data_IF_565930168049
#
_entry.id   IF_565930168049
#
_cell.length_a   1.000
_cell.length_b   1.000
_cell.length_c   1.000
_cell.angle_alpha   90.00
_cell.angle_beta   90.00
_cell.angle_gamma   90.00
#
_symmetry.space_group_name_H-M   'P 1'
#
loop_
_entity.id
_entity.type
_entity.pdbx_description
1 polymer ?
#
# COMPACT_ATOMS: atom_id res chain seq x y z
N UNK A 1 12.98 15.31 -17.33
CA UNK A 1 12.15 14.62 -18.19
C UNK A 1 10.69 15.37 -18.43
N UNK A 2 10.35 15.30 -19.64
CA UNK A 2 8.39 15.49 -19.76
C UNK A 2 7.97 14.76 -19.52
N UNK A 3 6.81 15.32 -19.19
CA UNK A 3 5.32 14.29 -18.26
C UNK A 3 5.28 13.42 -19.05
N UNK A 4 5.50 12.75 -20.52
CA UNK A 4 5.54 11.94 -21.24
C UNK A 4 6.32 11.05 -20.78
N UNK A 5 7.53 11.70 -20.58
CA UNK A 5 8.90 10.53 -20.60
C UNK A 5 9.14 10.11 -19.39
N UNK A 6 7.96 10.78 -17.72
CA UNK A 6 8.06 9.86 -16.70
C UNK A 6 6.54 9.24 -16.82
N UNK A 7 5.85 9.26 -17.70
CA UNK A 7 4.55 8.60 -17.69
C UNK A 7 5.40 6.96 -18.32
N UNK A 8 5.92 7.15 -19.37
CA UNK A 8 6.43 6.35 -20.37
C UNK A 8 7.74 5.16 -19.69
N UNK A 9 8.22 5.93 -18.82
CA UNK A 9 9.37 5.26 -17.60
C UNK A 9 8.79 4.45 -16.59
N UNK A 10 7.26 4.98 -15.74
CA UNK A 10 6.59 3.95 -15.19
C UNK A 10 6.04 2.61 -16.02
N UNK A 11 5.23 2.99 -17.39
CA UNK A 11 5.35 2.06 -17.63
C UNK A 11 5.94 0.85 -18.15
N UNK A 12 7.28 1.50 -18.36
CA UNK A 12 8.57 0.28 -18.52
C UNK A 12 9.03 0.08 -17.01
N UNK A 13 9.00 0.62 -15.88
CA UNK A 13 9.11 -0.15 -14.44
C UNK A 13 8.17 -0.87 -13.83
N UNK A 14 6.97 -0.86 -14.41
CA UNK A 14 5.81 -1.60 -14.41
C UNK A 14 5.62 -2.65 -15.06
N UNK A 15 5.96 -3.17 -16.44
CA UNK A 15 6.15 -3.72 -16.99
C UNK A 15 7.28 -4.93 -16.60
N UNK A 16 8.76 -4.37 -16.06
CA UNK A 16 9.45 -5.28 -15.46
C UNK A 16 9.38 -5.64 -14.45
N UNK A 17 7.95 -5.39 -13.61
CA UNK A 17 7.80 -5.43 -12.05
C UNK A 17 6.70 -6.56 -12.23
N UNK A 18 5.97 -6.48 -13.28
CA UNK A 18 4.79 -7.48 -13.68
C UNK A 18 5.46 -9.06 -14.19
N UNK A 19 6.81 -8.46 -14.96
CA UNK A 19 7.21 -9.94 -15.32
C UNK A 19 8.11 -10.59 -14.16
N UNK A 20 8.28 -10.02 -12.92
CA UNK A 20 8.83 -10.69 -11.97
C UNK A 20 7.67 -11.87 -11.37
N UNK A 21 6.05 -11.11 -11.55
CA UNK A 21 5.41 -12.38 -10.86
C UNK A 21 5.02 -13.56 -11.86
N UNK A 22 5.43 -13.23 -13.23
CA UNK A 22 4.77 -14.29 -14.03
C UNK A 22 6.70 -15.31 -14.54
N UNK A 23 7.37 -14.66 -14.31
CA UNK A 23 8.52 -15.42 -14.58
C UNK A 23 8.89 -16.49 -13.69
N UNK A 24 8.70 -17.32 -13.24
CA UNK A 24 9.27 -17.75 -11.92
C UNK A 24 10.55 -18.57 -12.32
N UNK A 25 11.41 -18.31 -13.35
CA UNK A 25 12.74 -19.08 -13.34
C UNK A 25 13.42 -17.90 -12.83
N UNK A 26 13.09 -16.51 -12.79
CA UNK A 26 14.05 -15.81 -11.83
C UNK A 26 14.02 -15.26 -10.66
N UNK A 27 14.11 -16.62 -9.58
CA UNK A 27 14.11 -16.35 -7.79
C UNK A 27 14.41 -14.73 -7.21
N UNK A 28 13.46 -14.40 -6.76
CA UNK A 28 13.34 -13.35 -5.97
C UNK A 28 13.89 -13.39 -4.45
N UNK A 29 14.97 -12.48 -4.05
CA UNK A 29 15.43 -12.55 -2.25
C UNK A 29 14.28 -12.58 -1.70
N UNK A 30 13.95 -13.37 -0.78
CA UNK A 30 12.97 -12.91 0.13
C UNK A 30 13.66 -11.83 1.19
N UNK A 31 12.55 -11.17 1.18
CA UNK A 31 13.03 -10.20 2.46
C UNK A 31 13.60 -11.01 3.84
N UNK A 32 14.73 -10.50 4.28
CA UNK A 32 15.42 -11.10 5.68
C UNK A 32 14.26 -10.49 7.08
N UNK A 33 13.38 -9.36 6.67
CA UNK A 33 12.44 -8.87 7.73
C UNK A 33 11.21 -9.42 7.56
N UNK A 34 11.36 -10.48 8.91
CA UNK A 34 10.24 -11.28 9.06
C UNK A 34 9.58 -11.04 10.03
N UNK A 35 10.42 -10.61 11.09
CA UNK A 35 9.59 -10.63 12.71
C UNK A 35 9.18 -9.06 12.78
N UNK A 36 7.56 -8.77 13.90
CA UNK A 36 7.65 -7.52 13.89
C UNK A 36 8.65 -6.57 14.14
N UNK A 37 9.27 -7.59 15.42
CA UNK A 37 10.57 -6.90 16.41
C UNK A 37 11.77 -6.57 15.57
N UNK A 38 11.85 -6.42 14.17
CA UNK A 38 12.80 -5.98 13.37
C UNK A 38 12.45 -4.42 13.17
N UNK A 39 11.28 -3.96 13.44
CA UNK A 39 11.28 -2.69 13.53
C UNK A 39 11.60 -1.70 14.61
N UNK A 40 12.04 -2.22 15.48
CA UNK A 40 12.26 -1.95 16.73
C UNK A 40 13.62 -2.03 16.75
N UNK A 41 14.46 -2.90 16.29
CA UNK A 41 15.74 -3.63 16.19
C UNK A 41 16.45 -2.49 15.13
N UNK A 42 15.62 -1.65 14.00
CA UNK A 42 15.59 -1.00 13.01
C UNK A 42 15.88 0.38 13.15
N UNK A 43 14.99 0.38 14.40
CA UNK A 43 15.13 2.28 15.12
C UNK A 43 13.35 2.77 15.15
N UNK A 44 12.22 1.45 14.68
CA UNK A 44 10.99 2.41 14.73
C UNK A 44 10.45 2.22 16.16
N UNK A 45 9.51 3.08 16.53
CA UNK A 45 9.04 2.65 18.11
C UNK A 45 7.62 3.05 17.42
N UNK A 46 6.97 1.79 18.50
CA UNK A 46 5.28 1.95 18.34
C UNK A 46 4.84 3.48 18.71
N UNK A 47 4.02 4.65 18.09
CA UNK A 47 3.42 5.59 18.76
C UNK A 47 1.66 5.52 18.57
N UNK A 48 1.43 5.48 20.09
CA UNK A 48 -0.35 5.31 19.96
C UNK A 48 -0.71 6.80 20.42
N UNK A 49 0.27 8.16 20.31
CA UNK A 49 -0.31 9.26 20.33
C UNK A 49 -1.30 9.41 18.70
N UNK A 50 -0.61 8.48 17.70
CA UNK A 50 -1.84 8.81 16.14
C UNK A 50 -3.07 8.40 16.48
N UNK A 51 -3.86 9.28 17.47
CA UNK A 51 -5.05 8.63 17.25
C UNK A 51 -6.38 8.64 16.51
N UNK A 52 -6.21 9.26 15.50
CA UNK A 52 -7.01 9.68 14.48
C UNK A 52 -6.32 9.29 12.96
N UNK A 53 -7.04 8.30 12.88
CA UNK A 53 -7.33 7.69 11.35
C UNK A 53 -8.62 7.80 10.58
N UNK A 54 -9.02 8.99 9.45
CA UNK A 54 -10.14 8.82 8.76
C UNK A 54 -10.30 7.39 8.25
N UNK A 55 -10.57 6.37 8.84
CA UNK A 55 -11.71 5.23 7.77
C UNK A 55 -12.62 5.29 7.37
N UNK A 56 -13.76 6.66 8.09
CA UNK A 56 -14.96 6.58 7.70
C UNK A 56 -14.95 7.02 5.90
N UNK A 57 -14.05 7.86 5.17
CA UNK A 57 -14.04 8.16 4.21
C UNK A 57 -14.18 6.98 3.18
N UNK A 58 -13.49 6.11 3.73
CA UNK A 58 -13.51 4.52 3.10
C UNK A 58 -14.57 3.26 3.26
N UNK A 59 -15.48 4.10 4.38
CA UNK A 59 -16.72 3.26 4.37
C UNK A 59 -17.67 2.95 2.98
N UNK A 60 -17.98 3.22 2.25
CA UNK A 60 -18.32 2.86 0.82
C UNK A 60 -17.58 2.01 0.35
N UNK A 61 -16.29 2.27 -0.05
CA UNK A 61 -15.12 1.38 -0.81
C UNK A 61 -15.78 0.10 0.29
N UNK A 62 -15.44 -0.13 1.42
CA UNK A 62 -15.17 -1.21 2.45
C UNK A 62 -16.47 -1.99 2.42
N UNK A 63 -17.78 -1.09 2.46
CA UNK A 63 -18.68 -2.05 2.34
C UNK A 63 -19.07 -3.00 0.93
N UNK A 64 -18.59 -1.91 -0.09
CA UNK A 64 -18.42 -2.73 -1.24
C UNK A 64 -17.70 -3.73 -1.44
N UNK A 65 -16.32 -4.07 -0.55
CA UNK A 65 -15.63 -4.90 -0.57
C UNK A 65 -15.92 -6.36 0.02
N UNK A 66 -17.29 -6.23 1.41
CA UNK A 66 -17.77 -6.66 1.84
C UNK A 66 -17.49 -6.89 3.46
N UNK A 67 -16.14 -6.01 4.00
CA UNK A 67 -15.53 -5.22 5.15
C UNK A 67 -16.93 -4.29 5.76
N UNK A 68 -16.26 -3.91 6.78
CA UNK A 68 -16.61 -2.55 7.67
C UNK A 68 -15.37 -1.73 8.04
N UNK A 69 -16.01 -0.60 8.08
CA UNK A 69 -14.63 0.71 7.98
C UNK A 69 -14.72 0.84 9.90
N UNK A 70 -15.43 0.22 10.97
CA UNK A 70 -15.64 0.51 11.78
C UNK A 70 -13.98 0.29 12.45
N UNK A 71 -13.78 1.08 13.45
CA UNK A 71 -12.05 0.51 13.95
C UNK A 71 -12.29 0.07 15.49
N UNK A 72 -11.34 -0.94 15.24
CA UNK A 72 -10.99 -2.02 16.72
C UNK A 72 -11.39 -1.21 17.91
N UNK A 73 -10.88 0.31 18.37
CA UNK A 73 -11.60 0.68 19.73
C UNK A 73 -12.66 1.15 19.51
N UNK A 74 -13.37 1.07 18.58
CA UNK A 74 -14.85 1.43 18.49
C UNK A 74 -15.69 -0.23 18.24
N UNK A 75 -14.58 -1.06 18.34
CA UNK A 75 -15.45 -2.37 18.23
C UNK A 75 -15.73 -3.14 16.85
N UNK A 76 -14.71 -2.99 16.07
CA UNK A 76 -14.54 -2.80 14.45
C UNK A 76 -13.65 -3.74 14.59
N UNK A 77 -13.11 -4.02 13.17
CA UNK A 77 -11.89 -5.16 12.90
C UNK A 77 -10.91 -4.44 12.56
N UNK A 78 -10.72 -2.98 12.00
CA UNK A 78 -9.30 -2.10 11.86
C UNK A 78 -8.74 -1.16 13.07
N UNK A 79 -7.21 -1.93 12.88
CA UNK A 79 -6.46 -1.80 13.51
C UNK A 79 -5.66 -0.74 12.99
N UNK A 80 -5.65 0.26 14.04
CA UNK A 80 -4.25 1.60 13.29
C UNK A 80 -2.75 0.96 13.89
N UNK A 81 -1.81 0.72 13.32
CA UNK A 81 -0.82 0.41 13.68
C UNK A 81 0.02 1.75 13.00
N UNK A 82 0.99 2.46 13.59
CA UNK A 82 1.57 3.48 13.68
C UNK A 82 3.29 3.41 13.95
N UNK A 83 4.23 3.56 13.37
CA UNK A 83 5.96 3.81 13.82
C UNK A 83 6.14 5.19 13.28
N UNK A 84 6.72 5.27 14.30
CA UNK A 84 7.73 6.92 14.43
C UNK A 84 9.00 5.96 14.21
N UNK A 85 10.21 6.77 13.20
CA UNK A 85 11.60 6.38 13.20
C UNK A 85 12.29 7.58 14.20
N UNK A 86 12.88 7.05 14.95
CA UNK A 86 13.29 7.58 16.51
C UNK A 86 14.94 7.88 16.73
N UNK A 87 15.57 7.12 15.59
CA UNK A 87 17.03 7.54 15.89
C UNK A 87 17.63 8.88 14.77
N UNK A 88 18.33 9.65 15.41
CA UNK A 88 19.35 10.73 14.82
C UNK A 88 18.14 11.86 14.22
N UNK A 89 16.39 11.63 14.45
CA UNK A 89 15.58 13.20 14.88
C UNK A 89 15.16 13.32 16.31
N UNK A 90 15.78 14.01 17.27
CA UNK A 90 16.33 14.17 18.75
C UNK A 90 15.61 15.69 18.84
N UNK A 91 15.16 16.82 17.88
CA UNK A 91 14.88 17.89 18.28
C UNK A 91 13.42 17.91 17.90
N UNK A 92 12.51 18.43 19.16
CA UNK A 92 10.91 19.00 18.89
C UNK A 92 10.71 19.17 17.81
N UNK A 93 11.37 20.09 17.03
CA UNK A 93 10.91 20.51 16.22
C UNK A 93 10.94 20.03 14.74
N UNK A 94 11.43 18.91 14.61
CA UNK A 94 11.84 17.83 13.43
C UNK A 94 10.85 17.02 13.23
N UNK A 95 10.32 16.87 11.96
CA UNK A 95 9.71 15.53 11.40
C UNK A 95 9.95 14.72 11.44
N UNK A 96 9.58 13.73 12.29
CA UNK A 96 10.00 12.59 12.54
C UNK A 96 9.59 12.01 11.22
N UNK A 97 10.10 10.63 10.98
CA UNK A 97 9.71 9.30 9.87
C UNK A 97 8.53 8.89 10.58
N UNK A 98 7.65 8.31 9.34
CA UNK A 98 6.76 7.87 10.07
C UNK A 98 6.20 6.78 8.93
N UNK A 99 5.67 5.84 9.76
CA UNK A 99 4.86 5.12 8.75
C UNK A 99 3.22 4.68 9.77
N UNK A 100 2.03 5.23 9.01
CA UNK A 100 1.11 4.65 9.52
C UNK A 100 0.08 3.97 8.46
N UNK A 101 -0.42 3.08 9.07
CA UNK A 101 -1.38 1.76 8.26
C UNK A 101 -2.94 1.70 9.23
N UNK A 102 -3.71 1.27 8.38
CA UNK A 102 -4.58 1.06 8.97
C UNK A 102 -4.94 -0.64 8.01
N UNK A 103 -5.11 -1.71 9.25
CA UNK A 103 -4.64 -3.47 8.83
C UNK A 103 -5.98 -3.77 9.26
N UNK A 104 -6.77 -4.78 8.44
CA UNK A 104 -7.60 -5.66 8.59
C UNK A 104 -7.74 -6.94 8.48
N UNK A 105 -7.11 -7.49 9.43
CA UNK A 105 -6.54 -9.13 9.14
C UNK A 105 -7.85 -10.16 8.71
N UNK A 106 -8.86 -9.93 8.97
CA UNK A 106 -10.02 -10.37 8.44
C UNK A 106 -10.55 -10.76 7.26
N UNK A 107 -10.24 -9.61 7.00
CA UNK A 107 -10.89 -9.02 5.50
C UNK A 107 -9.58 -9.08 4.80
N UNK A 108 -8.65 -9.08 4.98
CA UNK A 108 -7.50 -9.29 4.30
C UNK A 108 -7.33 -7.72 3.19
N UNK A 109 -7.24 -6.77 4.09
CA UNK A 109 -7.06 -5.13 3.43
C UNK A 109 -5.87 -4.65 4.25
N UNK A 110 -5.22 -3.72 3.89
CA UNK A 110 -3.92 -3.13 4.32
C UNK A 110 -4.67 -1.36 3.62
N UNK A 111 -4.58 -0.22 4.55
CA UNK A 111 -4.82 0.42 4.19
C UNK A 111 -3.59 1.45 4.79
N UNK A 112 -2.66 1.79 3.69
CA UNK A 112 -1.49 2.47 3.61
C UNK A 112 -2.00 4.24 4.17
N UNK A 113 -2.33 4.87 5.23
CA UNK A 113 -2.91 6.12 5.46
C UNK A 113 -1.80 7.34 5.08
N UNK A 114 -1.08 7.07 5.58
CA UNK A 114 0.09 8.30 5.26
C UNK A 114 1.94 7.76 5.84
N UNK A 115 2.62 8.05 5.45
CA UNK A 115 3.94 7.29 5.80
C UNK A 115 5.15 8.73 4.59
N UNK A 116 6.06 8.86 5.89
CA UNK A 116 7.34 10.08 5.23
C UNK A 116 8.62 9.14 5.85
N UNK A 117 9.21 8.48 4.79
CA UNK A 117 10.18 7.60 5.25
C UNK A 117 11.44 8.37 5.42
N UNK A 118 12.36 7.60 5.77
CA UNK A 118 13.87 8.07 6.46
C UNK A 118 14.72 8.83 5.57
N UNK A 119 14.88 8.36 4.58
CA UNK A 119 15.04 9.38 3.47
C UNK A 119 14.64 10.65 2.74
N UNK A 120 13.60 10.84 2.99
CA UNK A 120 13.14 11.65 2.64
C UNK A 120 13.15 13.10 3.48
N UNK A 121 12.48 12.55 4.92
CA UNK A 121 12.73 12.77 6.08
C UNK A 121 14.08 13.74 6.20
N UNK A 122 15.09 13.06 6.18
CA UNK A 122 16.81 13.54 6.14
C UNK A 122 16.80 14.58 5.46
N UNK A 123 16.14 14.43 4.38
CA UNK A 123 16.45 15.56 3.30
C UNK A 123 15.55 16.94 3.86
N UNK A 124 14.29 16.81 3.62
CA UNK A 124 13.77 17.98 4.38
C UNK A 124 14.00 18.70 5.46
N UNK A 125 14.27 18.09 6.56
CA UNK A 125 15.30 18.27 7.38
C UNK A 125 17.03 19.00 7.31
N UNK A 126 17.33 18.99 6.23
CA UNK A 126 18.47 18.87 5.82
C UNK A 126 19.79 18.06 7.21
N UNK A 127 19.23 16.66 7.07
CA UNK A 127 20.25 15.93 8.33
C UNK A 127 20.82 15.21 7.73
N UNK A 128 22.00 15.01 7.72
CA UNK A 128 23.15 13.97 7.48
C UNK A 128 22.81 13.04 8.49
N UNK A 129 22.27 11.91 8.18
CA UNK A 129 22.20 10.65 9.31
C UNK A 129 22.39 9.24 8.35
N UNK A 130 22.82 8.45 8.93
CA UNK A 130 22.95 6.69 8.95
C UNK A 130 21.57 6.21 8.09
N UNK A 131 21.16 5.96 6.73
CA UNK A 131 20.19 5.65 6.96
C UNK A 131 19.67 4.14 6.72
N UNK A 132 18.59 3.79 7.76
CA UNK A 132 18.26 2.20 7.97
C UNK A 132 18.75 1.42 6.76
N UNK A 133 18.40 -0.10 6.95
CA UNK A 133 18.77 -0.93 5.77
C UNK A 133 16.81 -1.16 6.02
N UNK A 134 15.91 -1.15 7.17
CA UNK A 134 14.66 -1.11 7.18
C UNK A 134 14.56 0.21 6.66
N UNK A 135 14.10 0.68 5.52
CA UNK A 135 13.50 1.93 5.12
C UNK A 135 12.26 1.81 3.77
N UNK A 136 11.69 1.01 3.12
CA UNK A 136 10.96 0.61 2.08
C UNK A 136 10.05 0.13 2.99
N UNK A 137 8.75 1.22 1.88
CA UNK A 137 7.54 1.02 2.59
C UNK A 137 7.22 -0.36 2.96
N UNK A 138 7.61 -1.46 1.78
CA UNK A 138 7.38 -2.74 1.34
C UNK A 138 7.23 -3.68 2.81
N UNK A 139 8.31 -3.31 3.26
CA UNK A 139 8.98 -4.46 4.23
C UNK A 139 7.91 -3.79 5.63
N UNK A 140 8.00 -2.38 6.06
CA UNK A 140 7.61 -1.86 7.02
C UNK A 140 5.89 -2.50 6.72
N UNK A 141 5.63 -1.74 5.87
CA UNK A 141 4.11 -2.54 5.99
C UNK A 141 3.63 -3.88 5.98
N UNK A 142 4.61 -4.53 5.45
CA UNK A 142 4.34 -6.03 6.11
C UNK A 142 4.43 -6.50 7.56
N UNK A 143 6.00 -5.73 8.14
CA UNK A 143 5.74 -6.06 9.53
C UNK A 143 4.98 -5.72 10.21
N UNK A 144 4.04 -4.24 9.69
CA UNK A 144 3.12 -3.95 10.52
C UNK A 144 1.70 -4.67 10.45
N UNK A 145 1.51 -5.11 8.89
CA UNK A 145 0.39 -6.25 8.64
C UNK A 145 0.71 -7.18 9.60
N UNK A 146 1.73 -8.28 9.84
CA UNK A 146 2.04 -8.98 10.63
C UNK A 146 1.68 -8.97 12.31
N UNK A 147 2.07 -7.92 12.35
CA UNK A 147 2.50 -7.66 13.77
C UNK A 147 0.43 -7.92 14.64
N UNK A 148 -0.85 -7.93 13.38
CA UNK A 148 -2.04 -7.38 13.38
C UNK A 148 -2.71 -8.90 14.07
N UNK A 149 -1.54 -9.96 13.81
CA UNK A 149 -2.26 -11.45 13.41
C UNK A 149 -1.86 -12.10 15.25
N UNK A 150 -2.72 -13.35 16.17
CA UNK A 150 -2.35 -13.86 17.13
C UNK A 150 -1.48 -14.65 16.35
N UNK A 151 -0.97 -15.18 17.26
CA UNK A 151 0.40 -16.40 17.02
C UNK A 151 0.11 -17.22 17.68
N UNK A 152 0.48 -18.31 16.59
CA UNK A 152 1.28 -18.21 15.25
C UNK A 152 0.13 -17.71 14.50
N UNK A 153 0.95 -17.02 13.35
CA UNK A 153 0.05 -16.23 12.18
C UNK A 153 -0.43 -17.47 11.21
N UNK A 154 -1.93 -17.20 10.39
CA UNK A 154 -1.85 -17.72 9.71
C UNK A 154 -1.01 -17.75 8.47
N UNK A 155 -1.13 -19.39 7.54
CA UNK A 155 -0.08 -18.76 6.54
C UNK A 155 -0.41 -20.18 5.77
N UNK A 156 -0.76 -19.49 4.37
CA UNK A 156 -0.40 -17.95 4.15
C UNK A 156 -1.59 -16.90 4.91
N UNK A 157 -0.70 -15.51 4.70
CA UNK A 157 -1.23 -14.50 5.45
C UNK A 157 -2.78 -14.14 4.86
N UNK A 158 -3.86 -13.95 4.77
CA UNK A 158 -4.51 -13.31 4.34
C UNK A 158 -4.67 -12.30 3.36
N UNK A 159 -4.36 -11.65 2.63
CA UNK A 159 -4.42 -10.40 1.78
C UNK A 159 -4.61 -10.46 0.37
N UNK A 160 -5.87 -9.26 0.28
CA UNK A 160 -6.99 -9.21 -0.58
C UNK A 160 -6.79 -7.60 -1.57
N UNK A 161 -6.53 -6.72 -0.34
CA UNK A 161 -6.92 -5.37 -1.06
C UNK A 161 -5.56 -4.91 -0.29
N UNK A 162 -4.91 -3.59 -1.11
CA UNK A 162 -3.93 -2.80 -0.21
C UNK A 162 -4.89 -1.07 -1.30
N UNK A 163 -5.10 -0.29 -0.02
CA UNK A 163 -5.27 0.83 -0.69
C UNK A 163 -4.31 1.78 -0.35
N UNK A 164 -3.78 2.73 -1.16
CA UNK A 164 -2.95 3.97 -0.96
C UNK A 164 -3.51 5.48 -1.00
N UNK A 165 -3.83 5.91 0.50
CA UNK A 165 -4.86 7.00 0.28
C UNK A 165 -4.03 8.09 0.05
N UNK A 166 -4.70 9.71 -0.43
CA UNK A 166 -4.10 10.93 -0.25
C UNK A 166 -2.56 10.49 -1.06
N UNK A 167 -2.72 10.10 -2.13
CA UNK A 167 -1.20 10.46 -2.40
C UNK A 167 -0.38 11.52 -2.66
N UNK A 168 0.31 11.95 -2.34
CA UNK A 168 0.97 13.36 -2.33
C UNK A 168 2.48 13.09 -2.92
N UNK A 169 3.14 12.15 -3.60
CA UNK A 169 4.32 11.92 -4.54
C UNK A 169 4.01 12.67 -5.61
N UNK A 170 4.99 13.20 -5.77
CA UNK A 170 4.92 14.53 -7.72
C UNK A 170 4.88 13.25 -8.10
N UNK A 171 5.75 12.18 -8.66
CA UNK A 171 5.87 11.45 -9.40
C UNK A 171 4.64 10.47 -10.31
N UNK A 172 4.38 9.57 -8.50
CA UNK A 172 2.94 9.32 -8.41
C UNK A 172 2.06 9.38 -9.22
N UNK A 173 1.82 11.27 -8.58
CA UNK A 173 0.73 12.05 -8.71
C UNK A 173 1.19 12.34 -10.58
N UNK A 174 2.14 12.45 -11.25
CA UNK A 174 2.16 13.19 -12.71
C UNK A 174 1.71 11.98 -12.97
N UNK A 175 1.77 10.52 -12.81
CA UNK A 175 2.15 9.20 -13.90
C UNK A 175 0.22 9.19 -13.54
N UNK A 176 -0.63 9.36 -12.73
CA UNK A 176 -2.32 9.59 -12.12
C UNK A 176 -2.87 10.68 -13.11
N UNK A 177 -2.37 11.98 -13.22
CA UNK A 177 -2.67 12.82 -14.12
C UNK A 177 -2.55 12.33 -15.48
N UNK A 178 -1.49 11.50 -15.97
CA UNK A 178 -1.57 11.08 -17.01
C UNK A 178 -2.42 9.99 -17.31
N UNK A 179 -2.63 9.40 -16.64
CA UNK A 179 -3.46 7.85 -16.78
C UNK A 179 -4.54 8.65 -16.96
N UNK A 180 -5.32 9.43 -16.16
CA UNK A 180 -6.75 9.96 -16.63
C UNK A 180 -6.97 10.96 -17.38
N UNK A 181 -5.71 11.85 -17.98
CA UNK A 181 -6.25 12.86 -19.01
C UNK A 181 -6.33 11.64 -20.41
N UNK A 182 -5.69 10.36 -20.37
CA UNK A 182 -5.80 9.41 -21.40
C UNK A 182 -7.44 8.48 -21.68
N UNK A 183 -7.73 8.80 -20.47
CA UNK A 183 -9.65 8.31 -20.56
C UNK A 183 -10.27 9.48 -20.41
N UNK A 184 -9.74 11.04 -20.99
CA UNK A 184 -10.43 12.28 -21.05
C UNK A 184 -11.52 12.39 -19.94
N UNK A 185 -10.50 12.58 -19.20
CA UNK A 185 -11.11 12.91 -17.51
C UNK A 185 -9.77 14.05 -17.41
N UNK A 186 -9.81 15.27 -16.61
CA UNK A 186 -9.48 16.11 -15.97
C UNK A 186 -9.37 16.11 -14.43
N UNK A 187 -10.37 15.36 -13.70
CA UNK A 187 -10.35 15.21 -12.35
C UNK A 187 -10.55 13.89 -11.89
N UNK A 188 -10.27 13.37 -10.40
CA UNK A 188 -10.47 11.88 -10.12
C UNK A 188 -11.80 12.46 -9.69
N UNK A 189 -12.33 10.72 -10.13
CA UNK A 189 -14.07 11.06 -9.59
C UNK A 189 -13.62 9.80 -8.03
N UNK A 190 -14.65 10.30 -7.46
CA UNK A 190 -15.11 10.03 -5.96
C UNK A 190 -15.44 7.93 -6.28
N UNK A 191 -15.30 7.42 -5.65
CA UNK A 191 -15.49 5.66 -5.32
C UNK A 191 -16.52 6.05 -6.22
N UNK A 192 -16.44 4.96 -7.32
CA UNK A 192 -15.93 3.58 -7.11
C UNK A 192 -14.58 4.13 -8.71
N UNK A 193 -14.23 5.30 -8.74
CA UNK A 193 -12.86 5.57 -9.40
C UNK A 193 -12.85 4.99 -11.15
N UNK A 194 -11.93 4.95 -11.48
CA UNK A 194 -11.54 4.51 -12.73
C UNK A 194 -11.19 3.17 -12.58
N UNK A 195 -11.08 2.08 -12.93
CA UNK A 195 -10.21 0.56 -12.66
C UNK A 195 -9.48 0.31 -14.01
N UNK A 196 -8.68 -0.33 -14.01
CA UNK A 196 -7.71 -0.56 -14.67
C UNK A 196 -6.95 -1.72 -14.68
N UNK A 197 -6.91 -2.82 -15.57
CA UNK A 197 -6.37 -4.48 -15.72
C UNK A 197 -4.71 -4.03 -15.33
N UNK A 198 -4.32 -4.69 -14.30
CA UNK A 198 -2.97 -4.16 -14.51
C UNK A 198 -1.83 -4.52 -15.59
N UNK A 199 -2.51 -5.51 -16.32
CA UNK A 199 -1.61 -5.46 -17.41
C UNK A 199 -1.77 -4.51 -18.77
N UNK A 200 -2.76 -3.47 -18.63
CA UNK A 200 -2.51 -2.65 -19.60
C UNK A 200 -1.57 -1.77 -19.23
N UNK A 201 -1.92 -0.59 -20.41
CA UNK A 201 -0.82 0.48 -20.49
C UNK A 201 -0.87 1.51 -19.02
N UNK A 202 -1.79 1.62 -18.21
CA UNK A 202 -2.09 2.51 -17.22
C UNK A 202 -2.15 1.37 -15.72
N UNK A 203 -2.32 0.19 -15.98
CA UNK A 203 -2.17 -0.20 -15.08
C UNK A 203 -0.57 -0.32 -14.79
N UNK A 204 -0.34 -0.78 -15.92
CA UNK A 204 1.41 -0.91 -15.68
C UNK A 204 2.32 0.03 -15.20
N UNK A 205 1.89 1.50 -15.86
CA UNK A 205 2.54 2.71 -15.11
C UNK A 205 2.02 3.00 -14.07
N UNK A 206 0.47 2.98 -13.22
CA UNK A 206 0.41 2.74 -11.98
C UNK A 206 1.16 2.39 -11.31
N UNK A 207 1.25 0.83 -11.87
CA UNK A 207 2.53 0.07 -11.06
C UNK A 207 3.44 0.30 -11.28
N UNK A 208 4.29 1.03 -12.03
CA UNK A 208 5.66 1.53 -11.88
C UNK A 208 5.80 3.11 -11.10
N UNK A 209 5.20 3.12 -10.44
CA UNK A 209 5.06 4.54 -9.81
C UNK A 209 5.49 4.30 -8.34
N UNK A 210 6.21 5.10 -7.73
CA UNK A 210 6.26 4.99 -6.63
C UNK A 210 5.90 3.92 -5.76
N UNK A 211 4.37 4.58 -5.50
CA UNK A 211 3.64 3.96 -4.68
C UNK A 211 2.94 2.40 -4.90
N UNK A 212 2.82 2.19 -6.40
CA UNK A 212 2.26 0.88 -6.88
C UNK A 212 3.43 -0.26 -6.95
N UNK A 213 5.30 0.48 -7.06
CA UNK A 213 6.36 -0.64 -6.75
C UNK A 213 6.72 -0.85 -5.37
N UNK A 214 5.99 -0.05 -4.40
CA UNK A 214 6.25 -0.29 -3.33
C UNK A 214 4.83 -1.38 -2.58
N UNK A 215 4.20 -1.60 -3.54
CA UNK A 215 2.74 -2.43 -3.69
C UNK A 215 3.51 -3.97 -4.10
N UNK A 216 4.00 -3.94 -5.49
CA UNK A 216 4.66 -4.57 -5.63
C UNK A 216 5.95 -5.67 -4.91
N UNK A 217 7.07 -4.92 -4.30
CA UNK A 217 7.68 -5.45 -3.70
C UNK A 217 7.49 -5.82 -2.55
N UNK A 218 6.45 -5.65 -1.57
CA UNK A 218 6.18 -6.55 -0.21
C UNK A 218 5.58 -7.76 -1.16
N UNK A 219 4.80 -7.74 -1.95
CA UNK A 219 4.08 -9.11 -2.60
C UNK A 219 5.28 -10.28 -3.42
N UNK A 220 6.28 -9.85 -3.45
CA UNK A 220 7.14 -10.38 -4.25
C UNK A 220 8.48 -10.63 -3.19
N UNK A 221 8.90 -9.97 -2.27
CA UNK A 221 9.72 -10.11 -1.58
C UNK A 221 9.45 -10.62 -0.31
N UNK A 222 7.75 -11.00 0.26
CA UNK A 222 7.44 -11.82 1.74
C UNK A 222 6.17 -13.08 0.96
N UNK A 223 6.58 -13.46 -0.35
CA UNK A 223 6.04 -14.03 -0.70
C UNK A 223 5.72 -15.67 -0.12
N UNK A 224 7.08 -15.95 0.64
CA UNK A 224 6.61 -17.13 1.62
C UNK A 224 5.50 -16.87 3.11
N UNK A 225 5.58 -15.56 3.29
CA UNK A 225 4.43 -15.70 4.16
C UNK A 225 3.03 -15.35 3.86
N UNK A 226 3.22 -14.65 2.81
CA UNK A 226 1.56 -14.04 1.96
C UNK A 226 1.31 -15.10 0.94
N UNK A 227 2.23 -16.27 0.50
CA UNK A 227 1.73 -16.75 -0.80
C UNK A 227 2.23 -16.17 -2.04
N UNK A 228 1.89 -16.80 -3.36
CA UNK A 228 1.73 -16.35 -4.40
C UNK A 228 0.67 -15.34 -4.27
N UNK A 229 0.60 -14.22 -4.88
CA UNK A 229 -0.45 -13.08 -5.33
C UNK A 229 0.02 -12.96 -6.56
N UNK A 230 -1.35 -12.72 -7.12
CA UNK A 230 -1.45 -11.98 -8.84
C UNK A 230 -1.98 -10.76 -7.78
N UNK A 231 -1.46 -9.59 -8.76
CA UNK A 231 -2.36 -7.90 -9.06
C UNK A 231 -3.05 -8.10 -10.21
N UNK A 232 -4.34 -8.09 -9.98
CA UNK A 232 -5.50 -8.31 -10.83
C UNK A 232 -5.32 -7.14 -11.66
N UNK A 233 -5.90 -6.17 -10.84
CA UNK A 233 -6.51 -4.46 -11.17
C UNK A 233 -5.91 -3.71 -10.36
N UNK A 234 -5.60 -2.18 -10.19
CA UNK A 234 -6.35 -1.25 -10.11
C UNK A 234 -6.77 -0.29 -10.14
N UNK A 235 -7.90 0.67 -9.00
CA UNK A 235 -8.45 1.44 -9.02
C UNK A 235 -8.02 2.48 -9.03
N UNK A 236 -8.14 4.24 -9.32
CA UNK A 236 -7.81 4.86 -9.24
C UNK A 236 -9.28 6.22 -8.52
N UNK A 237 -8.88 6.80 -7.54
CA UNK A 237 -10.24 7.12 -6.95
C UNK A 237 -9.71 8.20 -6.09
N UNK A 238 -10.93 9.12 -5.68
CA UNK A 238 -10.57 10.63 -4.98
C UNK A 238 -11.58 9.63 -3.43
N UNK A 239 -10.35 9.65 -2.35
CA UNK A 239 -11.24 9.26 -0.96
C UNK A 239 -11.40 10.83 -0.27
N UNK A 240 -13.01 11.14 -0.23
CA UNK A 240 -13.45 12.17 0.59
C UNK A 240 -13.25 12.78 1.88
N UNK A 241 -12.62 13.53 2.58
CA UNK A 241 -12.29 13.77 3.90
C UNK A 241 -13.18 15.34 3.72
N UNK A 242 -14.01 15.44 5.16
CA UNK A 242 -14.44 16.95 5.50
C UNK A 242 -13.47 17.73 5.26
N UNK A 243 -12.60 17.64 5.62
CA UNK A 243 -11.10 18.74 5.46
C UNK A 243 -10.36 19.00 4.03
N UNK A 244 -10.92 18.18 3.31
CA UNK A 244 -10.03 18.53 2.23
C UNK A 244 -9.76 19.45 1.10
N UNK A 245 -8.96 20.16 1.51
CA UNK A 245 -8.55 21.45 0.69
C UNK A 245 -8.08 21.25 -0.80
N UNK A 246 -7.34 19.97 -1.14
CA UNK A 246 -6.93 19.79 -2.11
C UNK A 246 -7.67 18.21 -2.13
N UNK A 247 -7.94 18.01 -4.07
CA UNK A 247 -7.87 16.52 -4.35
C UNK A 247 -6.84 15.68 -4.87
N UNK A 248 -6.38 14.99 -3.71
CA UNK A 248 -4.87 13.73 -3.83
C UNK A 248 -5.80 12.52 -3.87
N UNK A 249 -5.53 12.10 -5.10
CA UNK A 249 -5.72 10.74 -5.45
C UNK A 249 -5.70 9.29 -4.81
N UNK A 250 -6.41 8.40 -4.74
CA UNK A 250 -6.12 7.32 -4.00
C UNK A 250 -6.27 5.92 -4.76
N UNK A 251 -5.26 4.85 -4.26
CA UNK A 251 -5.07 3.82 -5.47
C UNK A 251 -5.37 2.34 -4.89
N UNK A 252 -6.76 1.67 -5.05
CA UNK A 252 -6.73 0.84 -4.32
C UNK A 252 -6.50 -0.50 -5.34
N UNK A 253 -5.55 -2.20 -4.59
CA UNK A 253 -4.98 -2.92 -5.59
C UNK A 253 -5.97 -4.30 -5.14
N UNK A 254 -5.74 -4.66 -6.10
CA UNK A 254 -6.88 -6.22 -5.88
C UNK A 254 -6.06 -6.98 -6.27
N UNK A 255 -5.47 -8.19 -5.20
CA UNK A 255 -5.18 -9.32 -5.30
C UNK A 255 -5.51 -10.92 -5.70
N UNK A 256 -5.88 -11.40 -6.22
CA UNK A 256 -5.96 -13.03 -5.99
C UNK A 256 -5.01 -13.91 -5.68
N UNK A 257 -5.14 -15.25 -5.01
CA UNK A 257 -4.22 -15.80 -4.69
C UNK A 257 -4.19 -17.15 -6.06
N UNK A 258 -2.75 -17.44 -6.06
CA UNK A 258 -2.05 -18.31 -7.02
C UNK A 258 -2.60 -19.43 -6.36
N UNK A 259 -3.43 -20.46 -6.78
CA UNK A 259 -3.37 -21.70 -6.47
C UNK A 259 -2.32 -22.80 -7.21
N UNK A 260 -2.01 -23.53 -6.66
CA UNK A 260 -1.06 -24.58 -7.35
C UNK A 260 -1.81 -25.45 -8.27
N UNK A 261 -1.54 -25.10 -9.29
CA UNK A 261 -1.93 -25.83 -10.49
C UNK A 261 -3.24 -25.02 -11.03
N UNK A 262 -3.25 -23.61 -11.82
CA UNK A 262 -3.63 -23.31 -13.10
C UNK A 262 -5.09 -22.58 -12.60
N UNK A 263 -5.45 -22.51 -12.02
CA UNK A 263 -7.10 -22.26 -11.99
C UNK A 263 -7.08 -20.87 -10.91
N UNK A 264 -7.36 -19.41 -11.14
CA UNK A 264 -7.57 -19.02 -10.24
C UNK A 264 -9.05 -18.64 -9.62
N UNK A 265 -9.32 -19.11 -8.87
CA UNK A 265 -10.37 -18.96 -7.74
C UNK A 265 -11.06 -17.42 -7.59
N UNK A 266 -11.69 -17.08 -8.24
CA UNK A 266 -12.38 -15.56 -7.44
C UNK A 266 -13.03 -15.67 -6.19
N UNK A 267 -12.72 -14.91 -5.16
CA UNK A 267 -13.12 -14.67 -4.12
C UNK A 267 -14.45 -14.88 -4.27
N UNK A 268 -15.17 -15.98 -4.02
CA UNK A 268 -16.76 -15.81 -4.03
C UNK A 268 -17.49 -14.64 -3.26
N UNK A 269 -17.97 -13.60 -3.94
CA UNK A 269 -19.16 -12.35 -3.50
C UNK A 269 -20.08 -14.03 -2.49
N UNK A 270 -19.92 -13.76 -0.80
CA UNK A 270 -20.69 -14.22 -0.61
C UNK A 270 -22.05 -13.68 -0.48
N UNK A 271 -23.12 -13.83 -1.36
CA UNK A 271 -24.41 -13.48 -1.74
C UNK A 271 -25.23 -14.42 -0.05
N UNK A 272 -26.16 -13.67 0.79
CA UNK A 272 -27.03 -13.81 1.15
C UNK A 272 -28.13 -15.07 0.79
N UNK A 273 -27.86 -15.74 1.95
CA UNK A 273 -28.96 -17.11 1.86
C UNK A 273 -29.17 -17.91 3.22
N UNK A 274 -29.90 -17.25 4.06
CA UNK A 274 -31.21 -16.66 4.15
C UNK A 274 -31.59 -16.32 5.67
#
# INVERSE_FOLDING_TARGET
>A
MTKDQVYEAAVERGTKLLELFTNHTKAIPQSDFTDPEDLDDSGYVANDEYLFADVERLSTPFRDLGANSKMDYHGGKNILVHHLYNQGFTNDKRIRPYFAQICNPEAGIIVAEGNLTVPVAAILEEVSIEIPLLRHWSDIAFLQYLSTFPSPPPQPLPLKYIFRLTIMNATTCEVLKSVIAKQGVEEYSLWPGLTFDIESEEGRAILGSPNGAGVAWMLLQHKTQLGEKKIEKVTVFYATGQSDLFRWPSLLFWFAQVDGEGGVQPYNCMVCTD
#
